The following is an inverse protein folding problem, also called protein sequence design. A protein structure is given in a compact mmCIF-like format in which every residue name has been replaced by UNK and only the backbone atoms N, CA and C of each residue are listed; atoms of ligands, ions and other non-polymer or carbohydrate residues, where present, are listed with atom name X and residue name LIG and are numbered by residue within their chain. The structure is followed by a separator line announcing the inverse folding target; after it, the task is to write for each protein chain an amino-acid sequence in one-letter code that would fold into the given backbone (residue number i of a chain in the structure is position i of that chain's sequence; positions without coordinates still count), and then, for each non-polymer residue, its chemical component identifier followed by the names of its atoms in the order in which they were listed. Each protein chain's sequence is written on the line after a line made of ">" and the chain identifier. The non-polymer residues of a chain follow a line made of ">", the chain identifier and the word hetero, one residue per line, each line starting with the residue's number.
data_IF_901785857734
#
_entry.id   IF_901785857734
#
_cell.length_a   1.000
_cell.length_b   1.000
_cell.length_c   1.000
_cell.angle_alpha   90.00
_cell.angle_beta   90.00
_cell.angle_gamma   90.00
#
_symmetry.space_group_name_H-M   'P 1'
#
loop_
_entity.id
_entity.type
_entity.pdbx_description
1 polymer ?
#
# COMPACT_ATOMS: atom_id res chain seq x y z
N UNK A 1 15.10 9.67 -18.20
CA UNK A 1 14.10 8.86 -16.96
C UNK A 1 12.99 8.00 -18.11
N UNK A 2 12.98 6.43 -17.61
CA UNK A 2 12.54 5.71 -18.47
C UNK A 2 11.39 5.11 -17.62
N UNK A 3 10.26 5.07 -17.76
CA UNK A 3 8.95 4.61 -16.71
C UNK A 3 8.88 3.55 -17.21
N UNK A 4 8.25 2.22 -16.49
CA UNK A 4 8.38 0.72 -16.68
C UNK A 4 7.53 0.23 -15.80
N UNK A 5 7.07 -0.68 -16.19
CA UNK A 5 6.21 -1.80 -15.08
C UNK A 5 7.31 -2.72 -14.13
N UNK A 6 8.59 -2.88 -14.73
CA UNK A 6 9.24 -3.64 -13.78
C UNK A 6 10.11 -2.85 -13.42
N UNK A 7 10.32 -1.58 -13.27
CA UNK A 7 11.32 -0.83 -12.67
C UNK A 7 11.78 -1.38 -11.14
N UNK A 8 13.01 -0.66 -10.90
CA UNK A 8 13.65 -1.32 -9.64
C UNK A 8 12.46 -0.63 -8.17
N UNK A 9 11.54 0.46 -8.33
CA UNK A 9 11.12 0.91 -7.58
C UNK A 9 9.87 -0.07 -7.46
N UNK A 10 9.52 -0.61 -8.88
CA UNK A 10 7.71 -1.30 -8.76
C UNK A 10 8.71 -2.48 -8.40
N UNK A 11 9.65 -3.11 -8.32
CA UNK A 11 10.07 -4.49 -7.64
C UNK A 11 10.12 -4.35 -6.01
N UNK A 12 10.35 -3.17 -5.32
CA UNK A 12 10.30 -2.70 -3.84
C UNK A 12 9.00 -2.74 -3.53
N UNK A 13 8.52 -1.90 -4.47
CA UNK A 13 6.91 -1.97 -3.97
C UNK A 13 6.13 -3.09 -4.17
N UNK A 14 6.14 -3.47 -5.15
CA UNK A 14 5.23 -5.06 -5.62
C UNK A 14 5.76 -6.21 -4.14
N UNK A 15 6.94 -6.10 -4.10
CA UNK A 15 7.66 -6.72 -2.62
C UNK A 15 6.93 -6.96 -1.68
N UNK A 16 6.86 -5.45 -1.10
CA UNK A 16 6.03 -5.03 0.27
C UNK A 16 4.89 -5.72 -0.18
N UNK A 17 3.76 -5.22 -0.77
CA UNK A 17 2.70 -5.35 -1.08
C UNK A 17 2.37 -6.84 -1.08
N UNK A 18 2.79 -7.51 -1.87
CA UNK A 18 3.05 -9.44 -1.50
C UNK A 18 2.76 -9.51 -0.47
N UNK A 19 4.15 -9.11 0.40
CA UNK A 19 4.35 -9.32 2.08
C UNK A 19 3.21 -9.33 2.70
N UNK A 20 2.81 -7.57 2.79
CA UNK A 20 1.84 -7.84 3.48
C UNK A 20 0.48 -8.22 3.12
N UNK A 21 -0.01 -8.22 2.41
CA UNK A 21 -0.95 -9.17 1.91
C UNK A 21 -1.28 -10.71 2.20
N UNK A 22 -0.15 -11.31 2.47
CA UNK A 22 0.14 -12.62 2.53
C UNK A 22 0.56 -13.02 4.38
N UNK A 23 0.47 -11.41 5.24
CA UNK A 23 0.72 -11.33 6.56
C UNK A 23 2.13 -11.56 7.11
N UNK A 24 2.87 -11.33 6.18
CA UNK A 24 4.33 -11.54 6.32
C UNK A 24 4.93 -9.70 6.27
N UNK A 25 4.58 -9.06 7.84
CA UNK A 25 4.96 -8.00 8.52
C UNK A 25 6.41 -7.86 8.51
N UNK A 26 7.08 -8.86 8.58
CA UNK A 26 8.44 -8.80 9.16
C UNK A 26 9.70 -8.65 7.63
N UNK A 27 8.66 -9.21 6.41
CA UNK A 27 9.36 -8.96 5.04
C UNK A 27 9.08 -7.36 4.64
N UNK A 28 7.68 -7.22 5.00
CA UNK A 28 7.29 -5.72 4.61
C UNK A 28 7.48 -4.41 5.23
N UNK A 29 8.58 -5.04 6.08
CA UNK A 29 9.08 -4.18 7.19
C UNK A 29 10.25 -3.57 6.84
N UNK A 30 11.01 -4.65 6.02
CA UNK A 30 12.73 -4.39 5.31
C UNK A 30 12.56 -3.17 4.12
N UNK A 31 11.19 -3.26 3.53
CA UNK A 31 11.33 -2.00 2.44
C UNK A 31 11.29 -0.93 2.98
N UNK A 32 11.28 -0.41 4.30
CA UNK A 32 10.86 0.98 4.90
C UNK A 32 11.52 1.59 5.58
N UNK A 33 12.00 2.63 4.94
CA UNK A 33 13.06 3.63 5.51
C UNK A 33 12.58 4.27 7.15
N UNK A 34 13.72 4.61 8.06
CA UNK A 34 13.46 4.74 9.33
C UNK A 34 12.37 5.95 9.09
N UNK A 35 12.65 6.97 8.53
CA UNK A 35 11.42 8.24 8.55
C UNK A 35 10.58 8.10 7.62
N UNK A 36 10.18 6.88 7.00
CA UNK A 36 8.92 6.98 6.23
C UNK A 36 7.66 7.80 6.78
N UNK A 37 7.26 8.37 5.65
CA UNK A 37 5.98 9.02 5.61
C UNK A 37 4.66 8.36 5.22
N UNK A 38 3.40 8.19 5.70
CA UNK A 38 2.62 7.91 4.92
C UNK A 38 1.27 8.40 4.73
N UNK A 39 0.53 8.81 4.07
CA UNK A 39 -0.80 9.55 4.08
C UNK A 39 -1.75 8.86 3.36
N UNK A 40 -2.98 8.01 3.93
CA UNK A 40 -3.66 7.32 3.69
C UNK A 40 -5.47 8.34 3.56
N UNK A 41 -6.08 8.39 2.06
CA UNK A 41 -6.86 8.40 2.31
C UNK A 41 -8.23 7.45 1.46
N UNK A 42 -9.41 7.44 2.09
CA UNK A 42 -10.26 6.12 2.22
C UNK A 42 -11.79 6.84 1.51
N UNK A 43 -12.35 6.56 0.56
CA UNK A 43 -13.37 6.90 -0.27
C UNK A 43 -14.61 5.56 -0.15
N UNK A 44 -15.56 5.83 0.17
CA UNK A 44 -16.69 4.82 0.38
C UNK A 44 -17.16 4.38 -1.16
N UNK A 45 -17.77 3.84 -1.53
CA UNK A 45 -18.23 3.45 -2.96
C UNK A 45 -20.01 4.26 -2.94
N UNK A 46 -20.68 3.74 -1.83
CA UNK A 46 -22.00 3.79 -1.65
C UNK A 46 -22.47 5.64 -1.20
N UNK A 47 -21.05 6.41 -0.43
CA UNK A 47 -21.06 7.44 0.05
C UNK A 47 -19.93 8.18 -0.36
N UNK A 48 -19.24 8.64 -1.79
CA UNK A 48 -18.33 8.86 -1.85
C UNK A 48 -17.91 10.38 -1.64
N UNK A 49 -18.23 10.89 -0.76
CA UNK A 49 -16.92 11.62 0.31
C UNK A 49 -15.97 10.87 0.62
N UNK A 50 -15.10 12.12 1.13
CA UNK A 50 -13.65 11.66 1.71
C UNK A 50 -13.81 11.03 3.13
N UNK A 51 -13.62 9.83 3.60
CA UNK A 51 -14.10 9.60 4.95
C UNK A 51 -13.10 9.50 5.57
N UNK A 52 -11.50 9.39 5.37
CA UNK A 52 -10.14 9.28 6.47
C UNK A 52 -9.47 10.29 5.56
N UNK A 53 -8.39 10.73 6.41
CA UNK A 53 -6.96 11.49 6.09
C UNK A 53 -6.29 10.84 7.42
N UNK A 54 -5.71 9.78 6.80
CA UNK A 54 -4.45 9.25 8.07
C UNK A 54 -3.00 9.79 8.07
N UNK A 55 -2.66 10.06 8.43
CA UNK A 55 -1.08 10.55 8.32
C UNK A 55 0.25 10.36 9.78
N UNK A 56 1.27 9.34 8.90
CA UNK A 56 2.11 8.94 9.84
C UNK A 56 3.35 9.53 9.25
N UNK A 57 4.43 9.74 10.51
CA UNK A 57 5.88 9.53 10.52
C UNK A 57 6.57 8.83 10.88
N UNK A 58 8.02 8.10 10.64
CA UNK A 58 8.22 7.28 11.22
C UNK A 58 7.96 5.69 10.90
N UNK A 59 9.31 5.28 10.66
CA UNK A 59 8.73 3.72 10.64
C UNK A 59 8.02 2.92 11.15
N UNK A 60 8.02 3.14 12.99
CA UNK A 60 7.12 2.86 14.24
C UNK A 60 5.82 3.27 13.48
N UNK A 61 5.28 4.38 13.54
CA UNK A 61 4.16 4.61 13.36
C UNK A 61 3.21 3.91 12.09
N UNK A 62 4.28 3.97 10.92
CA UNK A 62 4.37 3.29 9.27
C UNK A 62 3.76 2.04 9.66
N UNK A 63 4.77 1.28 10.25
CA UNK A 63 4.30 -0.31 10.63
C UNK A 63 3.30 -0.32 11.41
N UNK A 64 2.82 0.14 12.59
CA UNK A 64 1.31 0.32 13.21
C UNK A 64 0.34 0.48 12.61
N UNK A 65 0.53 1.04 11.63
CA UNK A 65 -0.65 1.21 10.52
C UNK A 65 -0.81 0.00 9.72
N UNK A 66 -0.08 -0.29 9.36
CA UNK A 66 0.14 -1.19 8.12
C UNK A 66 -0.07 -2.54 8.61
N UNK A 67 0.16 -2.88 10.37
CA UNK A 67 -0.17 -4.03 11.20
C UNK A 67 -2.15 -3.92 10.89
N UNK A 68 -2.55 -2.96 11.42
CA UNK A 68 -3.68 -2.62 11.53
C UNK A 68 -5.04 -2.61 10.48
N UNK A 69 -4.11 -2.02 9.36
CA UNK A 69 -4.71 -2.02 7.97
C UNK A 69 -4.80 -4.27 7.47
N UNK A 70 -3.79 -4.79 7.72
CA UNK A 70 -3.40 -5.82 7.34
C UNK A 70 -4.36 -6.90 8.44
N UNK A 71 -4.98 -6.96 9.17
CA UNK A 71 -5.70 -7.87 10.30
C UNK A 71 -7.20 -8.46 9.55
N UNK A 72 -7.56 -7.65 8.74
CA UNK A 72 -8.59 -7.78 7.86
C UNK A 72 -8.32 -8.57 6.57
N UNK A 73 -7.27 -7.84 6.18
CA UNK A 73 -6.83 -8.51 4.67
C UNK A 73 -7.08 -9.85 4.56
N UNK A 74 -7.79 -10.66 3.72
CA UNK A 74 -7.09 -11.98 3.32
C UNK A 74 -6.54 -12.27 2.61
N UNK A 75 -5.46 -13.07 2.99
CA UNK A 75 -4.06 -13.51 2.37
C UNK A 75 -4.50 -14.54 0.88
N UNK A 76 -3.65 -13.95 -0.11
CA UNK A 76 -3.52 -14.95 -1.12
C UNK A 76 -4.73 -14.02 -2.06
N UNK A 77 -5.93 -13.38 -1.93
CA UNK A 77 -6.60 -12.17 -2.56
C UNK A 77 -5.80 -10.73 -3.36
N UNK A 78 -5.18 -10.95 -3.18
CA UNK A 78 -4.22 -9.77 -4.09
C UNK A 78 -3.65 -10.12 -5.78
N UNK A 79 -4.88 -8.69 -6.56
CA UNK A 79 -4.71 -8.91 -8.00
C UNK A 79 -4.22 -7.53 -8.03
N UNK A 80 -2.98 -7.41 -8.97
CA UNK A 80 -2.30 -6.65 -9.48
C UNK A 80 -3.17 -5.94 -10.63
N UNK A 81 -3.41 -4.68 -10.79
CA UNK A 81 -4.23 -4.29 -12.26
C UNK A 81 -3.51 -3.54 -13.17
N UNK A 82 -2.38 -2.91 -12.19
CA UNK A 82 -1.11 -2.03 -13.17
C UNK A 82 -0.45 -1.34 -11.85
N UNK A 83 0.86 -1.56 -13.06
CA UNK A 83 2.34 -1.08 -12.03
C UNK A 83 3.03 -0.19 -13.34
N UNK A 84 3.86 0.76 -12.95
CA UNK A 84 4.84 1.88 -13.70
C UNK A 84 5.33 2.16 -12.74
N UNK A 85 6.78 2.63 -13.16
CA UNK A 85 7.62 3.57 -11.73
C UNK A 85 8.65 3.50 -13.05
N UNK A 86 10.12 4.11 -11.99
CA UNK A 86 11.07 4.13 -12.83
C UNK A 86 12.44 3.65 -11.25
N UNK A 87 13.30 4.31 -11.51
CA UNK A 87 14.46 3.71 -10.63
C UNK A 87 13.88 4.08 -9.20
N UNK A 88 13.22 5.27 -8.49
CA UNK A 88 13.03 5.43 -7.26
C UNK A 88 10.99 5.95 -7.26
N UNK A 89 10.00 6.09 -8.26
CA UNK A 89 9.13 6.72 -7.93
C UNK A 89 8.01 4.73 -8.64
N UNK A 90 7.29 4.78 -8.06
CA UNK A 90 6.46 3.91 -8.21
C UNK A 90 4.94 3.90 -8.18
N UNK A 91 3.94 3.44 -8.82
CA UNK A 91 2.67 3.66 -8.88
C UNK A 91 2.43 2.13 -9.05
N UNK A 92 1.23 1.47 -7.95
CA UNK A 92 1.00 0.33 -7.84
C UNK A 92 -1.21 0.61 -7.87
N UNK A 93 -1.54 -0.02 -8.57
CA UNK A 93 -2.88 -0.15 -8.38
C UNK A 93 -3.12 -1.68 -8.62
N UNK A 94 -3.68 -2.27 -7.53
CA UNK A 94 -4.27 -3.43 -7.25
C UNK A 94 -5.60 -3.26 -6.70
N UNK A 95 -6.29 -4.64 -6.39
CA UNK A 95 -7.43 -4.83 -5.02
C UNK A 95 -6.84 -6.10 -4.40
N UNK A 96 -7.26 -5.74 -2.94
CA UNK A 96 -6.96 -7.19 -1.79
C UNK A 96 -9.22 -7.53 -1.44
N UNK A 97 -9.11 -8.39 -1.31
CA UNK A 97 -10.26 -8.42 -0.20
C UNK A 97 -10.17 -8.22 1.90
N UNK A 98 -11.40 -7.82 2.22
CA UNK A 98 -10.84 -7.35 3.59
C UNK A 98 -12.16 -8.39 3.91
N UNK A 99 -11.84 -8.79 5.21
CA UNK A 99 -13.02 -9.54 6.00
C UNK A 99 -13.03 -8.33 7.61
N UNK A 100 -14.30 -7.79 7.74
CA UNK A 100 -14.60 -6.88 8.91
C UNK A 100 -15.76 -7.94 10.04
N UNK A 101 -15.98 -9.25 9.43
CA UNK A 101 -16.62 -10.40 10.72
C UNK A 101 -17.79 -9.55 9.72
N UNK A 102 -18.49 -8.72 10.07
CA UNK A 102 -19.62 -8.41 9.51
C UNK A 102 -19.94 -8.02 7.57
N UNK A 103 -18.94 -7.57 7.57
CA UNK A 103 -18.82 -7.43 6.18
C UNK A 103 -17.63 -7.99 5.42
N UNK A 104 -17.94 -8.42 4.57
CA UNK A 104 -16.37 -8.74 3.47
C UNK A 104 -16.43 -7.37 2.38
N UNK A 105 -15.30 -7.30 2.08
CA UNK A 105 -15.49 -5.51 1.14
C UNK A 105 -13.94 -6.03 0.22
N UNK A 106 -14.19 -5.35 -0.89
CA UNK A 106 -13.04 -5.56 -2.00
C UNK A 106 -12.63 -4.13 -1.61
N UNK A 107 -11.22 -3.89 -1.55
CA UNK A 107 -10.57 -2.85 -1.40
C UNK A 107 -9.55 -2.56 -3.04
N UNK A 108 -9.71 -1.38 -3.40
CA UNK A 108 -9.75 -1.30 -4.88
C UNK A 108 -8.46 0.06 -4.44
N UNK A 109 -6.80 -0.01 -4.22
CA UNK A 109 -5.75 0.41 -4.01
C UNK A 109 -5.29 1.42 -5.30
N UNK A 110 -5.03 2.27 -5.19
CA UNK A 110 -3.97 3.12 -5.42
C UNK A 110 -2.62 3.39 -4.92
N UNK A 111 -1.54 3.19 -4.84
CA UNK A 111 -0.83 3.58 -3.93
C UNK A 111 0.82 4.15 -4.78
N UNK A 112 0.87 5.36 -4.55
CA UNK A 112 2.67 6.13 -4.95
C UNK A 112 3.44 5.94 -4.03
N UNK A 113 4.60 5.71 -4.55
CA UNK A 113 6.04 5.02 -3.48
C UNK A 113 7.03 6.25 -3.69
N UNK A 114 7.32 6.59 -2.63
CA UNK A 114 9.22 7.36 -3.41
C UNK A 114 10.19 6.21 -2.27
N UNK A 115 10.71 6.27 -3.01
CA UNK A 115 12.24 5.45 -2.36
C UNK A 115 13.65 6.47 -2.11
N UNK A 116 14.17 6.14 -1.03
CA UNK A 116 15.35 7.02 -0.57
C UNK A 116 16.72 6.31 -1.70
N UNK A 117 17.74 6.91 -1.39
CA UNK A 117 18.82 6.10 -1.87
C UNK A 117 19.71 5.06 -1.88
N UNK A 118 18.74 4.37 -0.94
CA UNK A 118 18.73 2.66 -0.16
C UNK A 118 17.90 1.75 -1.07
N UNK A 119 16.68 2.34 -1.91
CA UNK A 119 15.80 1.99 -2.52
C UNK A 119 14.77 1.44 -1.29
N UNK A 120 15.06 2.50 -0.16
CA UNK A 120 13.42 2.02 0.47
C UNK A 120 12.83 2.82 0.76
N UNK A 121 11.03 2.81 1.21
CA UNK A 121 9.99 3.15 0.86
C UNK A 121 10.24 4.19 1.95
N UNK A 122 10.28 6.06 1.11
CA UNK A 122 10.87 7.05 2.17
C UNK A 122 9.47 8.14 2.32
N UNK A 123 8.38 7.59 1.34
CA UNK A 123 6.99 8.01 1.36
C UNK A 123 6.36 7.57 0.44
N UNK A 124 4.97 7.32 1.05
CA UNK A 124 4.09 6.70 0.34
C UNK A 124 2.53 6.95 0.25
N UNK A 125 1.64 7.22 -0.35
CA UNK A 125 0.53 7.89 -0.81
C UNK A 125 -0.48 6.76 -0.92
N UNK A 126 -1.82 6.67 -0.25
CA UNK A 126 -2.82 6.03 -0.37
C UNK A 126 -3.98 6.36 -0.92
N UNK A 127 -4.50 5.88 -1.85
CA UNK A 127 -5.88 6.42 -2.06
C UNK A 127 -6.57 5.06 -2.26
N UNK A 128 -7.82 4.63 -1.51
CA UNK A 128 -8.48 3.53 -2.04
C UNK A 128 -10.20 3.67 -1.90
N UNK A 129 -10.64 3.02 -2.63
CA UNK A 129 -12.18 2.30 -2.35
C UNK A 129 -12.26 1.34 -1.84
N UNK A 130 -13.51 1.75 -1.06
CA UNK A 130 -13.98 0.66 -0.09
C UNK A 130 -15.77 0.00 -1.18
N UNK A 131 -15.77 -1.45 -1.66
CA UNK A 131 -16.98 -1.94 -2.08
C UNK A 131 -17.29 -3.10 -1.77
N UNK A 132 -18.55 -3.76 -1.81
CA UNK A 132 -19.16 -4.57 -1.04
C UNK A 132 -19.45 -5.52 -2.13
#
# INVERSE_FOLDING_TARGET
>A
MTVQKDSPAVRVARAQVEAWSNHDLAAARVAVAGNATLAVTTTQAETPAVNTVVSTTGIEDYMAGLENFVKSVTPGSLKEIAALGDDRNALLMFTVEADYGSAKVTLANTRLYLLDEDHKIMAEQVVYFVSS
#
